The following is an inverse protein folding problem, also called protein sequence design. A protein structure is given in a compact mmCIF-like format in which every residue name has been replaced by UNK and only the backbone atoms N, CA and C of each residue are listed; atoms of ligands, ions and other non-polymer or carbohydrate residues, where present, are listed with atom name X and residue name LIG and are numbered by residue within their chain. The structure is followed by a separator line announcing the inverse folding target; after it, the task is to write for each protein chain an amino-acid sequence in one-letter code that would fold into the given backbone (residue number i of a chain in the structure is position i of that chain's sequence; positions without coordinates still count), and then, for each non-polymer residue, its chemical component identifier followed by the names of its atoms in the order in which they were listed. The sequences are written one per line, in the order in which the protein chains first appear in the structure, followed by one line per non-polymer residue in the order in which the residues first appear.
data_IF_206327413643
#
_entry.id   IF_206327413643
#
_cell.length_a   1.000
_cell.length_b   1.000
_cell.length_c   1.000
_cell.angle_alpha   90.00
_cell.angle_beta   90.00
_cell.angle_gamma   90.00
#
_symmetry.space_group_name_H-M   'P 1'
#
loop_
_entity.id
_entity.type
_entity.pdbx_description
1 polymer ?
#
# COMPACT_ATOMS: atom_id res chain seq x y z
N UNK A 1 4.04 0.95 -14.14
CA UNK A 1 5.56 0.97 -14.50
C UNK A 1 6.40 -0.15 -15.56
N UNK A 2 5.08 -1.26 -15.99
CA UNK A 2 5.61 -2.61 -17.00
C UNK A 2 5.67 -1.95 -18.15
N UNK A 3 4.48 -1.34 -18.91
CA UNK A 3 4.61 -0.61 -20.11
C UNK A 3 5.42 0.54 -20.46
N UNK A 4 5.60 1.70 -19.29
CA UNK A 4 6.72 2.39 -19.16
C UNK A 4 8.07 1.45 -19.48
N UNK A 5 8.65 0.76 -19.33
CA UNK A 5 9.57 -0.05 -19.61
C UNK A 5 9.98 -0.98 -20.72
N UNK A 6 8.36 -0.95 -21.16
CA UNK A 6 8.19 -1.70 -22.63
C UNK A 6 8.70 -1.02 -23.40
N UNK A 7 8.00 0.10 -23.69
CA UNK A 7 7.92 1.32 -24.31
C UNK A 7 9.65 1.68 -24.29
N UNK A 8 10.21 2.20 -23.38
CA UNK A 8 11.50 2.39 -23.16
C UNK A 8 12.32 1.31 -23.84
N UNK A 9 12.28 0.12 -23.75
CA UNK A 9 12.77 -1.30 -24.65
C UNK A 9 12.79 -0.78 -26.24
N UNK A 10 11.66 -0.81 -26.03
CA UNK A 10 11.11 -0.34 -27.60
C UNK A 10 11.96 0.79 -28.53
N UNK A 11 11.63 1.85 -27.91
CA UNK A 11 12.45 3.25 -28.46
C UNK A 11 13.86 2.86 -28.48
N UNK A 12 14.44 2.23 -27.35
CA UNK A 12 15.79 1.97 -27.32
C UNK A 12 16.41 1.09 -28.30
N UNK A 13 15.37 -0.18 -28.85
CA UNK A 13 15.17 -0.81 -29.93
C UNK A 13 15.48 -0.23 -31.75
N UNK A 14 14.70 0.73 -31.44
CA UNK A 14 14.50 1.78 -32.52
C UNK A 14 15.58 2.63 -33.03
N UNK A 15 16.67 2.86 -31.93
CA UNK A 15 17.76 4.02 -31.64
C UNK A 15 17.28 5.25 -31.44
N UNK A 16 15.86 5.38 -30.92
CA UNK A 16 14.99 6.80 -30.70
C UNK A 16 15.70 7.29 -29.94
N UNK A 17 16.08 6.56 -28.46
CA UNK A 17 16.69 6.97 -27.44
C UNK A 17 17.89 5.93 -26.96
N UNK A 18 19.07 6.74 -26.48
CA UNK A 18 20.36 6.24 -26.10
C UNK A 18 20.11 5.47 -25.03
N UNK A 19 21.29 3.99 -24.91
CA UNK A 19 20.87 3.31 -23.68
C UNK A 19 21.21 3.87 -22.67
N UNK A 20 21.98 4.62 -22.23
CA UNK A 20 21.90 5.80 -20.65
C UNK A 20 21.01 6.16 -20.44
N UNK A 21 20.30 7.02 -21.43
CA UNK A 21 18.44 7.92 -21.19
C UNK A 21 17.60 7.06 -20.40
N UNK A 22 17.52 5.10 -21.76
CA UNK A 22 16.98 4.28 -21.64
C UNK A 22 17.20 3.76 -19.69
N UNK A 23 17.73 3.42 -19.60
CA UNK A 23 18.34 3.68 -18.11
C UNK A 23 17.25 4.25 -16.90
N UNK A 24 18.01 5.71 -16.70
CA UNK A 24 17.43 6.76 -16.24
C UNK A 24 15.71 7.08 -17.24
N UNK A 25 15.34 6.39 -17.78
CA UNK A 25 13.77 6.52 -18.07
C UNK A 25 13.31 4.95 -16.73
N UNK A 26 13.96 4.00 -17.27
CA UNK A 26 13.79 3.13 -16.12
C UNK A 26 13.82 3.57 -14.59
N UNK A 27 14.81 3.93 -14.40
CA UNK A 27 14.72 4.42 -12.55
C UNK A 27 13.37 5.17 -12.51
N UNK A 28 13.29 6.45 -12.93
CA UNK A 28 12.29 7.00 -13.34
C UNK A 28 10.61 6.67 -13.39
N UNK A 29 10.43 5.52 -14.17
CA UNK A 29 9.38 5.04 -14.20
C UNK A 29 9.33 4.16 -13.19
N UNK A 30 10.08 3.57 -12.24
CA UNK A 30 9.85 2.84 -10.88
C UNK A 30 9.54 4.05 -10.18
N UNK A 31 10.29 5.03 -9.91
CA UNK A 31 9.93 6.68 -8.86
C UNK A 31 8.33 6.59 -9.13
N UNK A 32 8.48 6.67 -10.28
CA UNK A 32 6.86 7.82 -10.95
C UNK A 32 5.57 6.23 -10.16
N UNK A 33 6.23 5.23 -10.54
CA UNK A 33 5.31 4.06 -9.67
C UNK A 33 4.84 4.37 -8.51
N UNK A 34 5.69 4.42 -7.29
CA UNK A 34 5.76 4.56 -5.98
C UNK A 34 4.75 6.01 -5.67
N UNK A 35 5.39 6.86 -6.53
CA UNK A 35 4.80 8.59 -6.34
C UNK A 35 3.03 8.19 -7.00
N UNK A 36 2.56 7.23 -7.90
CA UNK A 36 0.91 6.92 -7.67
C UNK A 36 0.57 6.22 -6.86
N UNK A 37 1.42 5.29 -6.43
CA UNK A 37 0.88 4.32 -5.16
C UNK A 37 0.60 5.00 -4.25
N UNK A 38 1.04 6.12 -3.76
CA UNK A 38 1.21 7.20 -3.05
C UNK A 38 -0.43 8.45 -3.13
N UNK A 39 -0.39 8.46 -4.03
CA UNK A 39 -1.40 9.08 -4.25
C UNK A 39 -3.00 8.60 -4.28
N UNK A 40 -2.80 7.20 -4.67
CA UNK A 40 -3.71 6.59 -4.81
C UNK A 40 -4.33 6.13 -3.65
N UNK A 41 -3.27 6.03 -2.36
CA UNK A 41 -3.72 6.05 -1.10
C UNK A 41 -3.71 6.79 -0.28
N UNK A 42 -3.89 7.99 -0.98
CA UNK A 42 -4.08 8.92 0.10
C UNK A 42 -5.24 9.29 1.11
N UNK A 43 -6.42 8.70 0.41
CA UNK A 43 -7.36 9.14 1.25
C UNK A 43 -7.93 7.23 1.81
N UNK A 44 -6.45 6.36 1.96
CA UNK A 44 -7.22 5.23 2.79
C UNK A 44 -6.05 5.29 4.22
N UNK A 45 -6.09 4.03 5.32
CA UNK A 45 -5.89 4.46 6.77
C UNK A 45 -4.72 4.71 7.28
N UNK A 46 -4.47 5.20 7.99
CA UNK A 46 -2.92 5.36 8.26
C UNK A 46 -1.82 4.29 8.16
N UNK A 47 -2.49 2.93 7.95
CA UNK A 47 -1.01 1.70 7.49
C UNK A 47 -1.01 1.71 5.98
N UNK A 48 -2.06 1.88 5.21
CA UNK A 48 -1.81 1.76 4.01
C UNK A 48 -0.87 3.00 3.45
N UNK A 49 -1.05 4.30 4.03
CA UNK A 49 -0.50 5.77 3.64
C UNK A 49 0.68 4.88 3.97
N UNK A 50 1.32 4.68 5.16
CA UNK A 50 2.68 4.02 5.49
C UNK A 50 3.80 2.95 4.68
N UNK A 51 2.87 2.39 4.50
CA UNK A 51 3.13 0.97 3.27
C UNK A 51 3.70 2.13 1.79
N UNK A 52 2.31 2.94 1.35
CA UNK A 52 2.94 3.45 0.18
C UNK A 52 3.95 4.61 0.28
N UNK A 53 4.37 4.88 1.27
CA UNK A 53 4.98 5.74 2.08
C UNK A 53 6.46 5.70 1.82
N UNK A 54 6.60 4.19 2.55
CA UNK A 54 7.71 3.59 3.14
C UNK A 54 8.25 2.56 1.08
N UNK A 55 7.49 2.22 0.62
CA UNK A 55 7.64 1.91 -0.60
C UNK A 55 8.27 3.13 -2.13
N UNK A 56 7.81 4.65 -1.48
CA UNK A 56 8.34 5.12 -2.47
C UNK A 56 9.36 5.99 -1.46
N UNK A 57 10.10 5.85 -0.73
CA UNK A 57 11.23 6.14 -0.11
C UNK A 57 12.11 5.35 -0.34
N UNK A 58 11.93 4.18 -0.31
CA UNK A 58 12.95 3.34 -0.62
C UNK A 58 13.58 3.12 -2.46
N UNK A 59 12.19 3.31 -3.11
CA UNK A 59 12.35 3.55 -4.56
C UNK A 59 13.30 5.10 -4.45
N UNK A 60 13.06 5.74 -3.74
CA UNK A 60 13.74 7.47 -3.94
C UNK A 60 15.56 6.84 -3.51
N UNK A 61 15.61 6.58 -2.33
CA UNK A 61 16.91 6.03 -1.87
C UNK A 61 17.79 4.91 -2.91
N UNK A 62 16.94 3.79 -3.46
CA UNK A 62 17.66 3.11 -4.52
C UNK A 62 17.71 3.95 -6.03
N UNK A 63 17.25 4.76 -6.40
CA UNK A 63 17.54 5.76 -7.73
C UNK A 63 18.59 6.75 -6.91
N UNK A 64 18.59 7.72 -5.54
CA UNK A 64 19.52 8.60 -5.83
C UNK A 64 20.97 7.74 -5.53
N UNK A 65 21.16 6.37 -5.18
CA UNK A 65 22.35 5.23 -5.27
C UNK A 65 22.53 4.83 -6.42
N UNK A 66 21.73 4.76 -7.17
CA UNK A 66 21.97 3.81 -8.90
C UNK A 66 22.30 5.07 -9.65
N UNK A 67 21.54 6.61 -9.35
CA UNK A 67 21.86 7.44 -10.79
C UNK A 67 23.26 8.00 -11.23
N UNK A 68 24.25 8.54 -9.97
CA UNK A 68 25.76 8.63 -10.25
C UNK A 68 26.19 7.55 -11.12
N UNK A 69 25.73 5.94 -11.12
CA UNK A 69 26.59 4.92 -11.97
C UNK A 69 25.75 4.88 -12.98
N UNK A 70 25.08 5.03 -13.45
CA UNK A 70 23.89 4.88 -14.65
C UNK A 70 24.74 4.79 -16.21
N UNK A 71 26.05 5.80 -16.27
CA UNK A 71 26.93 5.89 -17.31
C UNK A 71 27.86 4.53 -17.06
N UNK A 72 28.41 4.13 -15.83
CA UNK A 72 29.03 2.95 -16.13
C UNK A 72 28.74 1.86 -15.94
N UNK A 73 27.07 1.96 -15.76
CA UNK A 73 26.49 0.66 -15.91
C UNK A 73 25.87 0.18 -17.06
N UNK A 74 25.88 1.78 -18.09
CA UNK A 74 25.57 1.50 -19.93
C UNK A 74 26.97 1.52 -20.08
N UNK A 75 27.87 1.41 -19.73
CA UNK A 75 29.12 0.77 -20.67
C UNK A 75 29.31 -0.47 -20.87
N UNK A 76 29.51 -0.63 -19.05
CA UNK A 76 29.58 -2.18 -18.49
C UNK A 76 28.50 -2.86 -19.48
N UNK A 77 27.33 -3.15 -19.35
CA UNK A 77 26.50 -3.65 -20.02
C UNK A 77 26.61 -3.69 -21.09
N UNK A 78 26.72 -2.57 -22.11
CA UNK A 78 27.09 -1.84 -23.45
C UNK A 78 27.73 -3.02 -23.98
N UNK A 79 28.97 -3.47 -23.00
CA UNK A 79 29.85 -4.83 -23.76
C UNK A 79 29.39 -6.21 -24.22
N UNK A 80 27.95 -6.05 -23.75
CA UNK A 80 27.40 -7.49 -23.41
C UNK A 80 26.91 -7.52 -25.29
N UNK A 81 27.23 -9.12 -25.79
CA UNK A 81 26.69 -9.16 -26.94
C UNK A 81 24.84 -9.46 -27.01
N UNK A 82 24.35 -8.43 -26.42
CA UNK A 82 22.62 -8.95 -26.25
C UNK A 82 22.21 -7.62 -27.03
N UNK A 83 21.47 -8.01 -27.30
CA UNK A 83 20.47 -6.96 -28.07
C UNK A 83 20.24 -5.76 -26.93
N UNK A 84 20.33 -4.51 -27.07
CA UNK A 84 19.89 -3.24 -25.96
C UNK A 84 18.69 -3.26 -25.29
N UNK A 85 17.52 -3.75 -26.39
CA UNK A 85 16.28 -4.14 -25.64
C UNK A 85 15.76 -4.55 -24.60
N UNK A 86 16.84 -6.08 -24.66
CA UNK A 86 17.25 -7.37 -23.56
C UNK A 86 17.88 -6.28 -22.33
N UNK A 87 18.79 -5.89 -22.79
CA UNK A 87 19.44 -5.14 -21.29
C UNK A 87 18.90 -4.18 -20.47
N UNK A 88 17.59 -3.06 -21.42
CA UNK A 88 17.28 -2.68 -20.77
C UNK A 88 15.76 -3.31 -19.56
N UNK A 89 15.08 -4.18 -20.01
CA UNK A 89 14.52 -5.61 -19.44
C UNK A 89 15.08 -5.99 -18.29
N UNK A 90 16.56 -6.55 -18.35
CA UNK A 90 17.09 -7.21 -17.44
C UNK A 90 17.73 -6.15 -16.68
N UNK A 91 18.07 -4.59 -16.78
CA UNK A 91 18.51 -3.83 -15.65
C UNK A 91 17.17 -3.97 -14.60
N UNK A 92 16.01 -3.24 -15.68
CA UNK A 92 14.45 -3.39 -15.08
C UNK A 92 14.86 -4.20 -13.57
N UNK A 93 14.85 -5.54 -14.08
CA UNK A 93 14.85 -7.18 -13.39
C UNK A 93 15.41 -6.50 -11.83
N UNK A 94 16.93 -6.84 -12.66
CA UNK A 94 18.19 -7.05 -11.64
C UNK A 94 18.10 -5.67 -10.80
N UNK A 95 17.88 -4.60 -11.30
CA UNK A 95 18.15 -3.33 -10.79
C UNK A 95 16.92 -3.56 -9.15
N UNK A 96 15.78 -3.83 -9.83
CA UNK A 96 14.45 -3.92 -8.62
C UNK A 96 15.21 -5.10 -7.43
N UNK A 97 15.35 -6.46 -8.15
CA UNK A 97 15.91 -7.23 -7.23
C UNK A 97 17.38 -6.96 -6.32
N UNK A 98 18.06 -6.40 -6.60
CA UNK A 98 19.45 -5.77 -5.78
C UNK A 98 18.43 -4.81 -5.20
N UNK A 99 17.61 -3.90 -5.13
CA UNK A 99 17.11 -3.12 -4.16
C UNK A 99 16.35 -3.40 -3.25
N UNK A 100 15.58 -4.53 -3.46
CA UNK A 100 14.88 -5.55 -3.02
C UNK A 100 15.54 -5.89 -1.50
N UNK A 101 16.75 -7.03 -1.78
CA UNK A 101 17.82 -7.38 -1.63
C UNK A 101 18.18 -6.48 0.02
N UNK A 102 18.96 -5.25 -1.10
CA UNK A 102 19.26 -4.25 0.12
C UNK A 102 18.90 -3.82 1.00
N UNK A 103 17.84 -3.08 0.74
CA UNK A 103 16.55 -2.79 1.27
C UNK A 103 15.91 -3.40 2.57
N UNK A 104 15.61 -5.20 2.15
CA UNK A 104 15.46 -5.26 3.22
C UNK A 104 15.55 -5.50 5.01
N UNK A 105 16.75 -5.71 5.01
CA UNK A 105 17.05 -5.41 5.95
C UNK A 105 16.93 -3.90 6.85
N UNK A 106 16.44 -3.10 6.01
CA UNK A 106 16.23 -1.69 6.83
C UNK A 106 14.93 -1.21 6.57
N UNK A 107 13.76 -2.05 6.68
CA UNK A 107 12.13 -2.56 6.45
C UNK A 107 11.66 -2.05 8.15
N UNK A 108 12.28 -2.65 9.26
CA UNK A 108 11.91 -2.01 10.55
C UNK A 108 12.17 -0.42 10.63
N UNK A 109 13.63 -0.17 10.62
CA UNK A 109 13.91 1.52 10.67
C UNK A 109 13.16 1.92 9.59
N UNK A 110 12.54 1.57 8.80
CA UNK A 110 11.31 2.62 7.65
C UNK A 110 10.29 2.98 8.23
N UNK A 111 9.97 1.38 8.94
CA UNK A 111 8.24 1.54 9.17
C UNK A 111 8.39 2.33 10.49
N UNK A 112 9.41 2.44 11.51
CA UNK A 112 9.33 3.56 12.46
C UNK A 112 9.20 4.90 11.93
N UNK A 113 9.87 4.96 11.37
CA UNK A 113 10.19 6.38 10.42
C UNK A 113 8.95 6.99 9.84
N UNK A 114 7.96 6.04 8.62
CA UNK A 114 6.85 5.96 8.27
C UNK A 114 5.88 6.67 9.42
N UNK A 115 5.88 5.61 10.85
CA UNK A 115 5.08 5.46 11.91
C UNK A 115 5.27 7.24 12.56
N UNK A 116 5.90 7.90 12.58
CA UNK A 116 6.75 9.19 13.34
C UNK A 116 6.35 10.65 11.73
N UNK A 117 6.06 10.20 10.98
CA UNK A 117 5.55 10.81 9.70
C UNK A 117 3.93 10.74 9.74
N UNK A 118 3.64 9.64 9.48
CA UNK A 118 1.87 9.61 9.42
C UNK A 118 1.25 8.60 11.28
N UNK A 119 1.01 9.56 11.60
CA UNK A 119 0.82 9.58 13.07
C UNK A 119 -0.67 8.18 13.07
N UNK A 120 -0.57 7.63 13.60
CA UNK A 120 -2.71 6.71 14.00
C UNK A 120 -3.23 7.34 14.33
N UNK A 121 -4.32 7.77 13.46
CA UNK A 121 -5.34 8.50 14.04
C UNK A 121 -5.71 7.92 15.07
N UNK A 122 -5.91 8.75 16.01
CA UNK A 122 -6.53 8.50 17.49
C UNK A 122 -7.60 7.29 17.44
N UNK A 123 -7.17 6.24 18.05
CA UNK A 123 -8.87 5.49 17.75
C UNK A 123 -9.64 6.06 18.15
N UNK A 124 -10.49 6.29 17.29
CA UNK A 124 -11.88 7.03 17.16
C UNK A 124 -12.47 5.94 18.30
N UNK A 125 -13.17 6.28 19.77
CA UNK A 125 -13.76 5.25 21.00
C UNK A 125 -14.51 4.49 20.35
N UNK A 126 -14.32 3.27 19.75
CA UNK A 126 -15.17 2.44 19.03
C UNK A 126 -16.02 1.82 19.61
N UNK A 127 -17.71 2.88 20.05
CA UNK A 127 -18.88 2.51 20.51
C UNK A 127 -19.16 0.75 19.93
N UNK A 128 -18.77 0.24 19.45
CA UNK A 128 -18.63 -1.35 18.60
C UNK A 128 -17.57 -1.82 19.35
N UNK A 129 -16.80 -1.74 20.49
CA UNK A 129 -15.95 -3.00 21.29
C UNK A 129 -16.72 -3.96 20.98
N UNK A 130 -16.13 -5.09 21.08
CA UNK A 130 -16.73 -6.55 21.37
C UNK A 130 -16.58 -6.36 22.71
N UNK A 131 -18.23 -6.87 23.31
CA UNK A 131 -18.86 -6.54 24.57
C UNK A 131 -18.68 -8.43 25.12
N UNK A 132 -19.10 -9.36 24.47
CA UNK A 132 -19.46 -10.49 24.69
C UNK A 132 -18.63 -11.36 24.27
N UNK A 133 -17.44 -11.05 23.41
CA UNK A 133 -16.58 -11.93 23.00
C UNK A 133 -15.34 -12.24 24.25
N UNK A 134 -15.16 -13.61 24.62
CA UNK A 134 -14.60 -13.55 25.84
C UNK A 134 -13.73 -14.90 25.17
N UNK A 135 -12.09 -14.62 25.45
CA UNK A 135 -11.21 -15.65 25.34
C UNK A 135 -11.46 -16.79 26.15
N UNK A 136 -11.53 -17.12 27.15
CA UNK A 136 -12.12 -18.14 27.95
C UNK A 136 -13.27 -18.87 27.49
N UNK A 137 -14.16 -18.35 27.06
CA UNK A 137 -15.22 -18.61 26.36
C UNK A 137 -14.89 -19.90 25.25
N UNK A 138 -13.86 -19.71 24.93
CA UNK A 138 -13.69 -21.05 23.82
C UNK A 138 -13.11 -21.93 24.15
N UNK A 139 -13.13 -22.57 25.52
CA UNK A 139 -13.04 -23.68 26.02
C UNK A 139 -14.62 -24.49 25.89
N UNK A 140 -15.85 -23.93 25.89
CA UNK A 140 -16.78 -23.99 25.58
C UNK A 140 -17.94 -24.13 24.34
N UNK A 141 -17.49 -24.51 23.19
CA UNK A 141 -18.26 -23.95 21.99
C UNK A 141 -19.46 -23.64 22.18
N UNK A 142 -20.27 -24.02 22.72
CA UNK A 142 -22.01 -23.32 22.74
C UNK A 142 -22.01 -22.16 23.32
N UNK A 143 -20.75 -21.60 24.37
CA UNK A 143 -21.27 -20.20 25.36
C UNK A 143 -20.11 -19.74 24.27
N UNK A 144 -19.13 -19.74 23.29
CA UNK A 144 -18.09 -19.13 22.70
C UNK A 144 -19.41 -18.71 21.11
N UNK A 145 -20.15 -19.87 20.89
CA UNK A 145 -20.77 -19.59 19.42
C UNK A 145 -22.25 -18.64 20.13
N UNK A 146 -22.45 -18.94 21.62
CA UNK A 146 -23.53 -17.92 21.45
C UNK A 146 -23.23 -16.42 22.07
N UNK A 147 -21.87 -16.30 22.36
CA UNK A 147 -21.69 -15.08 22.11
C UNK A 147 -21.27 -14.38 21.18
N UNK A 148 -20.48 -15.00 20.31
CA UNK A 148 -20.52 -14.69 18.66
C UNK A 148 -21.99 -14.62 18.13
N UNK A 149 -22.97 -15.36 18.72
CA UNK A 149 -24.26 -14.63 17.71
C UNK A 149 -25.00 -13.19 18.31
N UNK A 150 -24.29 -12.96 19.84
CA UNK A 150 -24.59 -11.55 20.19
C UNK A 150 -23.91 -10.65 19.61
N UNK A 151 -22.83 -10.69 19.70
CA UNK A 151 -21.71 -9.62 18.70
C UNK A 151 -22.31 -9.74 17.12
N UNK A 152 -22.59 -10.48 16.51
CA UNK A 152 -23.30 -10.37 15.18
C UNK A 152 -24.68 -9.60 15.22
N UNK A 153 -25.44 -10.06 16.28
CA UNK A 153 -26.63 -9.02 16.22
C UNK A 153 -26.07 -7.26 16.62
N UNK A 154 -25.66 -7.38 17.45
CA UNK A 154 -24.90 -5.89 17.40
C UNK A 154 -23.95 -5.18 16.21
N UNK A 155 -23.80 -6.18 14.91
CA UNK A 155 -23.17 -5.57 13.88
C UNK A 155 -24.99 -5.55 12.96
N UNK A 156 -25.83 -6.07 13.08
CA UNK A 156 -26.80 -6.14 12.75
C UNK A 156 -27.79 -4.20 12.94
N UNK A 157 -28.10 -4.20 14.34
CA UNK A 157 -27.88 -3.09 14.93
C UNK A 157 -27.11 -1.71 14.44
N UNK A 158 -26.17 -2.04 14.20
CA UNK A 158 -25.15 -0.71 13.97
C UNK A 158 -25.52 -0.57 12.25
N UNK A 159 -26.00 -1.42 11.44
CA UNK A 159 -26.28 -1.80 9.95
C UNK A 159 -27.43 -0.96 9.53
N UNK A 160 -28.47 -0.59 10.49
CA UNK A 160 -30.08 -0.14 10.75
C UNK A 160 -29.50 1.18 11.11
N UNK A 161 -28.59 1.30 11.90
CA UNK A 161 -28.06 2.51 11.91
C UNK A 161 -27.53 3.43 10.84
N UNK A 162 -26.96 2.61 10.09
CA UNK A 162 -26.30 2.97 8.98
C UNK A 162 -27.21 3.46 7.75
N UNK A 163 -28.47 2.12 7.71
CA UNK A 163 -28.85 2.68 6.67
C UNK A 163 -30.21 3.92 7.05
N UNK A 164 -30.03 4.33 8.12
CA UNK A 164 -31.08 5.26 8.71
C UNK A 164 -30.28 6.50 8.34
N UNK A 165 -29.13 6.66 8.86
CA UNK A 165 -28.00 7.53 8.26
C UNK A 165 -27.94 8.12 6.93
N UNK A 166 -27.27 6.97 5.96
CA UNK A 166 -27.57 7.30 4.62
C UNK A 166 -28.92 7.56 4.21
N UNK A 167 -29.92 7.28 4.57
CA UNK A 167 -31.13 8.36 4.40
C UNK A 167 -31.31 9.55 4.53
N UNK A 168 -30.55 9.96 5.82
CA UNK A 168 -30.55 11.37 6.32
C UNK A 168 -29.73 12.47 5.30
N UNK A 169 -28.33 11.78 5.42
CA UNK A 169 -27.34 12.13 4.20
C UNK A 169 -28.16 12.51 2.50
N UNK A 170 -29.09 11.35 2.05
CA UNK A 170 -29.79 11.72 1.05
C UNK A 170 -30.87 12.95 1.05
N UNK A 171 -31.34 13.17 2.18
CA UNK A 171 -32.31 14.26 2.48
C UNK A 171 -31.18 15.73 3.09
N UNK A 172 -30.32 15.71 2.44
CA UNK A 172 -29.60 17.16 2.72
C UNK A 172 -29.07 17.39 3.46
N UNK A 173 -28.42 16.50 4.73
CA UNK A 173 -27.83 16.23 5.88
C UNK A 173 -26.29 15.59 6.02
N UNK A 174 -25.47 16.73 5.43
CA UNK A 174 -24.15 16.31 4.96
C UNK A 174 -23.06 15.58 6.35
N UNK A 175 -23.58 16.60 7.76
CA UNK A 175 -23.06 16.38 9.00
C UNK A 175 -22.82 14.38 9.11
N UNK A 176 -23.83 13.95 8.71
CA UNK A 176 -23.70 12.66 9.06
C UNK A 176 -22.87 11.67 8.12
N UNK A 177 -22.13 12.15 7.14
CA UNK A 177 -20.93 11.35 6.53
C UNK A 177 -19.92 10.75 7.28
N UNK A 178 -19.49 11.21 8.65
CA UNK A 178 -18.01 11.30 8.93
C UNK A 178 -18.80 10.70 10.08
N UNK A 179 -19.96 10.24 10.75
CA UNK A 179 -20.60 9.51 11.56
C UNK A 179 -20.80 8.08 11.12
N UNK A 180 -21.13 7.99 9.85
CA UNK A 180 -21.29 6.83 8.73
C UNK A 180 -20.35 5.79 8.68
N UNK A 181 -18.89 6.58 8.42
CA UNK A 181 -17.85 5.96 7.78
C UNK A 181 -17.33 5.42 9.38
N UNK A 182 -17.07 6.37 10.32
CA UNK A 182 -17.15 5.93 11.52
C UNK A 182 -17.81 4.56 12.14
N UNK A 183 -19.10 4.01 11.28
CA UNK A 183 -19.82 3.23 12.15
C UNK A 183 -19.56 2.27 11.14
N UNK A 184 -19.22 2.54 9.81
CA UNK A 184 -18.21 1.70 9.23
C UNK A 184 -17.15 0.89 9.32
N UNK A 185 -16.26 1.42 10.11
CA UNK A 185 -15.15 1.16 10.60
C UNK A 185 -15.02 0.40 11.94
N UNK A 186 -16.53 0.48 12.87
CA UNK A 186 -16.87 0.02 14.09
C UNK A 186 -17.11 -1.56 13.10
N UNK A 187 -18.04 -1.82 12.52
CA UNK A 187 -18.33 -2.94 11.66
C UNK A 187 -17.38 -3.79 11.57
N UNK A 188 -16.34 -3.40 10.81
CA UNK A 188 -15.09 -3.92 10.60
C UNK A 188 -14.36 -4.18 11.50
N UNK A 189 -13.96 -3.89 13.01
CA UNK A 189 -14.13 -4.39 13.83
C UNK A 189 -14.04 -5.44 14.35
N UNK A 190 -15.94 -5.30 14.66
CA UNK A 190 -16.50 -6.42 15.16
C UNK A 190 -16.42 -7.14 14.52
N UNK A 191 -16.59 -7.49 13.20
CA UNK A 191 -16.27 -8.50 11.68
C UNK A 191 -15.13 -9.46 12.29
N UNK A 192 -14.25 -8.63 12.01
CA UNK A 192 -13.18 -9.24 12.68
C UNK A 192 -12.37 -10.07 13.86
N UNK A 193 -13.22 -9.27 14.80
CA UNK A 193 -12.63 -10.08 16.00
C UNK A 193 -13.84 -11.53 16.50
N UNK A 194 -14.95 -11.42 15.82
CA UNK A 194 -15.78 -12.81 15.78
C UNK A 194 -14.90 -13.45 14.89
N UNK A 195 -14.46 -13.31 14.02
CA UNK A 195 -13.61 -14.02 12.91
C UNK A 195 -12.66 -15.17 13.23
N UNK A 196 -12.08 -14.19 14.77
CA UNK A 196 -10.95 -14.84 15.16
C UNK A 196 -11.03 -16.13 16.05
#
# INVERSE_FOLDING_TARGET
SLAAVLLTATLTAAGIISFPVALCLVIGANLGSGLLAMINNSAANAAARRVALGSLLFKLVGSLIILPFVHLLAETMGKLSLPKAELVIYFHVFYNLVRCLVMLPFVDPMARFCKTIIRDEPELDTQLRPKHLDVSALDTPTLALANAARETLRIGDAMEQMMEGLNKVMHGEPRQEKELRKLADDINVLYTAIKL
#
